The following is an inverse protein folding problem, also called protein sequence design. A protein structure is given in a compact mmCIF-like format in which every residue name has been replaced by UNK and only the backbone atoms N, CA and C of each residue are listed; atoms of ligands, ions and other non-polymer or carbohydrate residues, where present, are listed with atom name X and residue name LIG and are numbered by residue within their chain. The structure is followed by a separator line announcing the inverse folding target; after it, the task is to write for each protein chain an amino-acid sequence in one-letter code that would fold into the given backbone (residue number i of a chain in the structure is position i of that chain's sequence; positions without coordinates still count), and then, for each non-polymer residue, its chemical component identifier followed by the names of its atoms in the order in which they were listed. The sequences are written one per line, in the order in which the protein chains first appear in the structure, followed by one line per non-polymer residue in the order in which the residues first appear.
data_IF_674764243082
#
_entry.id   IF_674764243082
#
_cell.length_a   1.000
_cell.length_b   1.000
_cell.length_c   1.000
_cell.angle_alpha   90.00
_cell.angle_beta   90.00
_cell.angle_gamma   90.00
#
_symmetry.space_group_name_H-M   'P 1'
#
loop_
_entity.id
_entity.type
_entity.pdbx_description
1 polymer ?
#
# COMPACT_ATOMS: atom_id res chain seq x y z
N UNK A 1 4.37 8.12 -5.55
CA UNK A 1 2.87 7.41 -6.12
C UNK A 1 1.76 8.40 -5.92
N UNK A 2 1.16 8.91 -7.02
CA UNK A 2 -0.20 9.81 -6.87
C UNK A 2 -1.33 8.79 -7.32
N UNK A 3 -2.61 8.73 -6.84
CA UNK A 3 -3.48 7.43 -6.68
C UNK A 3 -4.51 8.57 -6.63
N UNK A 4 -5.13 8.72 -7.88
CA UNK A 4 -7.04 9.45 -7.98
C UNK A 4 -7.51 8.06 -8.12
N UNK A 5 -8.79 8.07 -7.51
CA UNK A 5 -9.91 7.56 -7.23
C UNK A 5 -10.95 8.21 -7.73
N UNK A 6 -11.72 7.36 -8.86
CA UNK A 6 -13.13 8.26 -9.03
C UNK A 6 -13.96 6.65 -9.02
N UNK A 7 -15.60 7.50 -9.04
CA UNK A 7 -16.54 6.22 -8.70
C UNK A 7 -17.44 6.65 -9.92
N UNK A 8 -18.58 6.49 -9.67
CA UNK A 8 -19.90 6.74 -10.60
C UNK A 8 -20.11 8.17 -10.11
N UNK A 9 -20.88 8.80 -11.21
CA UNK A 9 -21.35 10.15 -10.95
C UNK A 9 -21.97 10.12 -9.88
N UNK A 10 -22.95 9.39 -9.53
CA UNK A 10 -23.56 9.29 -8.28
C UNK A 10 -22.90 9.16 -6.69
N UNK A 11 -21.46 8.54 -7.33
CA UNK A 11 -20.59 8.63 -5.72
C UNK A 11 -21.45 7.11 -4.95
N UNK A 12 -22.30 6.29 -5.36
CA UNK A 12 -22.89 5.27 -4.89
C UNK A 12 -22.16 3.94 -5.89
N UNK A 13 -22.37 2.68 -4.47
CA UNK A 13 -22.42 1.51 -5.08
C UNK A 13 -23.24 0.60 -4.51
N UNK A 14 -24.04 0.05 -4.76
CA UNK A 14 -25.08 -0.72 -4.26
C UNK A 14 -25.34 -2.08 -3.96
N UNK A 15 -25.22 -3.12 -2.93
CA UNK A 15 -25.31 -4.33 -3.05
C UNK A 15 -26.48 -5.04 -2.67
N UNK A 16 -27.16 -5.68 -4.05
CA UNK A 16 -28.53 -6.66 -3.68
C UNK A 16 -28.08 -7.77 -3.30
N UNK A 17 -28.83 -8.71 -2.69
CA UNK A 17 -28.89 -9.90 -2.51
C UNK A 17 -29.75 -10.63 -2.23
N UNK A 18 -30.19 -11.92 -3.53
CA UNK A 18 -30.94 -12.33 -3.91
C UNK A 18 -32.25 -11.16 -4.42
N UNK A 19 -31.84 -10.42 -4.69
CA UNK A 19 -32.75 -9.35 -5.41
C UNK A 19 -33.46 -8.42 -4.37
N UNK A 20 -32.51 -8.44 -3.04
CA UNK A 20 -33.52 -7.35 -1.98
C UNK A 20 -31.55 -6.71 -1.70
N UNK A 21 -31.96 -5.13 -1.93
CA UNK A 21 -31.69 -4.24 -1.40
C UNK A 21 -31.09 -4.50 -0.14
N UNK A 22 -29.69 -4.59 0.08
CA UNK A 22 -28.98 -4.86 1.72
C UNK A 22 -27.59 -4.16 2.63
N UNK A 23 -27.17 -3.42 1.50
CA UNK A 23 -26.08 -2.24 1.24
C UNK A 23 -25.75 -1.29 0.56
N UNK A 24 -25.44 -0.17 0.62
CA UNK A 24 -24.74 0.69 -0.11
C UNK A 24 -23.38 1.27 0.30
N UNK A 25 -22.79 1.59 -0.51
CA UNK A 25 -21.19 2.20 0.16
C UNK A 25 -21.21 3.81 -0.60
N UNK A 26 -21.09 4.77 0.18
CA UNK A 26 -21.49 6.17 -0.39
C UNK A 26 -19.68 6.70 -0.21
N UNK A 27 -18.86 7.40 -1.66
CA UNK A 27 -17.95 7.34 -1.52
C UNK A 27 -17.58 9.04 -1.97
N UNK A 28 -16.10 9.13 -1.47
CA UNK A 28 -15.80 10.40 -1.82
C UNK A 28 -14.78 10.39 -3.56
N UNK A 29 -15.23 11.14 -4.19
CA UNK A 29 -14.92 11.13 -5.44
C UNK A 29 -14.82 12.48 -5.88
N UNK A 30 -13.29 13.29 -6.84
CA UNK A 30 -12.32 12.03 -6.52
C UNK A 30 -11.44 11.94 -5.11
N UNK A 31 -11.15 11.13 -5.05
CA UNK A 31 -10.18 10.89 -4.07
C UNK A 31 -9.06 10.58 -3.81
N UNK A 32 -8.35 11.10 -3.33
CA UNK A 32 -6.31 11.28 -3.55
C UNK A 32 -5.65 10.51 -2.58
N UNK A 33 -5.00 9.74 -2.71
CA UNK A 33 -4.18 9.04 -1.94
C UNK A 33 -2.95 9.31 -2.35
N UNK A 34 -1.81 10.10 -2.00
CA UNK A 34 -0.37 10.27 -2.16
C UNK A 34 0.42 9.97 -1.70
N UNK A 35 1.19 9.20 -1.50
CA UNK A 35 2.15 8.43 -0.91
C UNK A 35 3.77 8.35 -1.75
N UNK A 36 4.61 8.54 -0.41
CA UNK A 36 6.03 8.86 -1.02
C UNK A 36 6.74 7.43 -0.25
N UNK A 37 7.63 6.98 -1.00
CA UNK A 37 8.66 5.95 -0.51
C UNK A 37 10.00 6.36 -1.18
N UNK A 38 11.17 6.41 -0.18
CA UNK A 38 12.33 6.64 -0.45
C UNK A 38 13.67 5.12 0.13
N UNK A 39 13.75 4.50 -1.18
CA UNK A 39 14.63 3.49 -0.78
C UNK A 39 16.35 4.29 -1.15
N UNK A 40 17.42 3.88 0.00
CA UNK A 40 18.36 4.26 -0.26
C UNK A 40 19.16 2.99 0.30
N UNK A 41 20.25 2.43 -1.24
CA UNK A 41 21.11 1.73 -0.68
C UNK A 41 22.89 1.42 -1.47
N UNK A 42 23.29 0.98 -0.12
CA UNK A 42 25.01 1.34 -0.70
C UNK A 42 25.12 -0.45 -0.73
N UNK A 43 26.16 -0.84 -1.65
CA UNK A 43 26.41 -2.45 -1.55
C UNK A 43 28.17 -1.99 -2.17
N UNK A 44 28.57 -3.62 -1.48
CA UNK A 44 30.05 -3.88 -1.89
C UNK A 44 30.04 -5.40 -2.06
N UNK A 45 30.89 -6.05 -3.18
CA UNK A 45 30.76 -7.35 -3.15
C UNK A 45 31.91 -7.63 -4.24
N UNK A 46 32.73 -9.09 -3.96
CA UNK A 46 33.86 -9.34 -4.36
C UNK A 46 33.46 -10.86 -4.46
N UNK A 47 34.47 -11.23 -5.79
CA UNK A 47 34.25 -12.83 -5.99
C UNK A 47 35.96 -13.11 -6.45
N UNK A 48 36.37 -14.00 -5.90
CA UNK A 48 37.80 -14.72 -5.59
C UNK A 48 37.57 -16.00 -6.31
N UNK A 49 38.46 -16.46 -7.03
CA UNK A 49 38.68 -17.33 -7.40
C UNK A 49 40.18 -18.51 -7.73
N UNK A 50 40.65 -19.48 -6.83
CA UNK A 50 41.62 -19.84 -6.38
C UNK A 50 41.65 -21.79 -6.96
N UNK A 51 42.21 -21.95 -8.21
CA UNK A 51 42.36 -23.35 -8.85
C UNK A 51 40.32 -23.93 -8.76
N UNK A 52 40.17 -24.55 -7.90
CA UNK A 52 39.00 -25.52 -7.81
C UNK A 52 37.56 -24.70 -7.01
N UNK A 53 38.16 -23.39 -6.10
CA UNK A 53 37.35 -22.82 -5.45
C UNK A 53 37.03 -21.43 -5.45
N UNK A 54 35.90 -21.30 -5.30
CA UNK A 54 35.60 -19.96 -5.93
C UNK A 54 34.32 -19.46 -4.72
N UNK A 55 35.24 -18.28 -4.15
CA UNK A 55 34.12 -17.35 -2.97
C UNK A 55 33.73 -16.32 -3.53
N UNK A 56 32.71 -16.02 -2.85
CA UNK A 56 31.52 -14.84 -3.28
C UNK A 56 31.25 -14.31 -2.33
N UNK A 57 31.38 -12.53 -1.94
CA UNK A 57 31.25 -12.08 -0.62
C UNK A 57 30.31 -11.08 -1.04
N UNK A 58 28.97 -10.77 -0.48
CA UNK A 58 28.69 -9.09 -0.43
C UNK A 58 28.07 -8.83 0.65
N UNK A 59 28.11 -7.54 0.74
CA UNK A 59 27.44 -6.63 1.62
C UNK A 59 26.48 -5.19 1.59
N UNK A 60 25.36 -5.57 1.54
CA UNK A 60 24.44 -4.13 1.39
C UNK A 60 23.66 -3.95 2.59
N UNK A 61 24.28 -2.35 2.73
CA UNK A 61 23.14 -1.59 3.76
C UNK A 61 21.77 -0.73 3.14
N UNK A 62 20.91 -0.95 3.29
CA UNK A 62 19.75 -0.33 2.93
C UNK A 62 19.42 0.40 4.33
N UNK A 63 18.39 1.20 3.34
CA UNK A 63 17.10 2.09 4.56
C UNK A 63 16.03 2.84 3.62
N UNK A 64 15.00 2.55 4.49
CA UNK A 64 14.08 3.20 3.71
C UNK A 64 12.94 3.95 4.61
N UNK A 65 12.49 5.20 4.02
CA UNK A 65 11.20 5.74 4.82
C UNK A 65 10.13 5.87 3.95
N UNK A 66 9.18 6.53 4.23
CA UNK A 66 8.00 6.40 3.71
C UNK A 66 6.98 8.50 4.36
N UNK A 67 6.50 9.27 3.47
CA UNK A 67 6.21 10.36 3.74
C UNK A 67 4.99 10.47 3.16
N UNK A 68 4.00 11.47 3.59
CA UNK A 68 2.33 12.04 2.97
C UNK A 68 2.97 13.13 2.78
N UNK A 69 2.92 13.57 1.36
CA UNK A 69 2.59 15.47 1.29
C UNK A 69 1.55 15.65 1.53
N UNK A 70 1.30 17.57 1.64
CA UNK A 70 -0.19 17.69 1.67
C UNK A 70 -1.21 17.19 1.14
N UNK A 71 -2.66 16.85 1.57
CA UNK A 71 -3.50 16.63 0.72
C UNK A 71 -4.78 17.24 0.89
N UNK A 72 -5.77 17.28 -0.14
CA UNK A 72 -7.25 17.59 0.22
C UNK A 72 -7.88 16.89 -0.10
N UNK A 73 -9.06 16.35 0.72
CA UNK A 73 -10.02 15.45 0.49
C UNK A 73 -11.10 16.44 0.33
N UNK A 74 -12.33 16.81 -0.95
CA UNK A 74 -13.13 17.12 -1.32
C UNK A 74 -13.12 18.25 -1.16
N UNK A 75 -14.07 19.41 -2.01
CA UNK A 75 -15.27 18.78 -1.97
C UNK A 75 -16.25 17.74 -2.56
N UNK A 76 -17.04 17.17 -1.65
CA UNK A 76 -17.89 16.15 -3.07
C UNK A 76 -19.23 15.72 -2.79
N UNK A 77 -19.79 14.98 -3.01
CA UNK A 77 -21.01 15.16 -3.01
C UNK A 77 -21.76 14.40 -1.26
N UNK A 78 -20.75 13.51 -0.48
CA UNK A 78 -21.36 13.04 0.73
C UNK A 78 -19.76 14.24 1.42
N UNK A 79 -19.20 14.76 0.88
CA UNK A 79 -17.81 15.42 1.94
C UNK A 79 -18.04 17.03 1.15
N UNK A 80 -19.00 17.99 1.64
CA UNK A 80 -19.43 19.17 1.30
C UNK A 80 -17.88 20.02 1.65
N UNK A 81 -17.54 19.92 2.87
CA UNK A 81 -16.49 21.05 2.86
C UNK A 81 -14.93 20.11 3.02
N UNK A 82 -14.19 20.56 2.41
CA UNK A 82 -13.12 19.95 2.17
C UNK A 82 -11.91 19.78 3.61
N UNK A 83 -11.42 18.39 3.26
CA UNK A 83 -10.48 17.85 4.48
C UNK A 83 -9.17 18.28 3.86
N UNK A 84 -8.59 19.40 4.74
CA UNK A 84 -6.47 19.47 4.44
C UNK A 84 -5.92 18.34 5.72
N UNK A 85 -5.18 17.63 5.06
CA UNK A 85 -4.16 16.57 5.29
C UNK A 85 -2.78 17.43 5.59
N UNK A 86 -2.42 18.10 6.21
CA UNK A 86 -0.87 18.41 6.61
C UNK A 86 0.15 17.14 6.27
N UNK A 87 1.31 17.56 5.58
CA UNK A 87 2.19 16.49 5.29
C UNK A 87 2.92 15.99 6.82
N UNK A 88 2.48 14.87 7.06
CA UNK A 88 2.79 13.38 7.80
C UNK A 88 3.86 12.96 7.18
N UNK A 89 4.75 12.34 8.66
CA UNK A 89 5.42 11.29 8.34
C UNK A 89 4.86 9.75 8.29
N UNK A 90 5.37 9.17 7.58
CA UNK A 90 5.12 7.39 7.34
C UNK A 90 6.42 6.74 8.40
N UNK A 91 6.50 5.60 7.24
CA UNK A 91 7.44 4.91 8.36
C UNK A 91 8.69 4.86 8.01
N UNK A 92 9.60 5.33 9.31
CA UNK A 92 11.18 5.45 9.55
C UNK A 92 11.74 3.69 9.71
N UNK A 93 11.24 2.93 8.63
CA UNK A 93 11.71 1.66 8.73
C UNK A 93 13.13 1.05 8.78
N UNK A 94 13.73 0.13 8.44
CA UNK A 94 14.87 -0.87 8.58
C UNK A 94 15.84 0.54 8.11
N UNK A 95 17.16 0.03 8.54
CA UNK A 95 18.44 0.59 8.76
C UNK A 95 19.11 -0.59 8.82
N UNK A 96 19.54 -1.33 7.62
CA UNK A 96 20.02 -2.85 7.72
C UNK A 96 21.01 -2.91 6.88
N UNK A 97 21.95 -3.96 7.42
CA UNK A 97 22.98 -4.85 6.49
C UNK A 97 22.82 -6.01 6.28
N UNK A 98 23.01 -6.78 4.99
CA UNK A 98 22.28 -7.60 4.49
C UNK A 98 23.52 -8.02 3.57
N UNK A 99 24.37 -9.49 4.68
CA UNK A 99 25.21 -10.34 4.21
C UNK A 99 24.65 -10.70 3.38
N UNK A 100 25.56 -11.25 2.35
CA UNK A 100 25.58 -12.97 1.05
C UNK A 100 26.60 -12.73 1.16
N UNK A 101 26.58 -14.55 0.99
CA UNK A 101 28.25 -15.15 0.62
C UNK A 101 27.79 -16.75 0.29
N UNK A 102 28.72 -16.97 -1.03
CA UNK A 102 28.56 -17.77 -1.63
C UNK A 102 30.34 -18.67 -1.82
N UNK A 103 29.93 -20.46 -1.72
CA UNK A 103 30.73 -21.18 -2.20
C UNK A 103 30.73 -22.37 -3.39
N UNK A 104 31.27 -22.27 -4.18
CA UNK A 104 31.64 -23.28 -4.86
C UNK A 104 32.99 -23.87 -5.16
N UNK A 105 32.79 -25.37 -4.75
CA UNK A 105 34.05 -25.94 -5.32
C UNK A 105 34.15 -26.89 -6.25
N UNK A 106 34.87 -27.25 -7.43
CA UNK A 106 35.06 -27.77 -8.09
C UNK A 106 35.57 -29.30 -7.95
N UNK A 107 34.56 -30.52 -7.41
CA UNK A 107 35.01 -32.10 -6.47
C UNK A 107 36.39 -32.34 -7.37
N UNK A 108 36.21 -32.46 -8.53
CA UNK A 108 37.05 -33.39 -9.99
C UNK A 108 38.34 -32.39 -10.78
N UNK A 109 37.78 -30.88 -10.15
CA UNK A 109 38.97 -30.23 -11.19
C UNK A 109 38.67 -30.35 -12.18
N UNK A 110 37.22 -31.20 -13.05
CA UNK A 110 37.23 -31.09 -14.48
C UNK A 110 36.12 -29.89 -15.09
N UNK A 111 35.42 -29.47 -14.05
CA UNK A 111 34.20 -28.18 -14.28
C UNK A 111 33.19 -29.16 -14.81
N UNK A 112 32.92 -30.57 -14.08
CA UNK A 112 31.78 -31.26 -14.36
C UNK A 112 30.98 -31.56 -13.01
N UNK A 113 31.80 -31.65 -12.01
CA UNK A 113 30.95 -31.46 -10.91
C UNK A 113 31.06 -30.72 -9.57
N UNK A 114 30.32 -29.55 -9.57
CA UNK A 114 30.64 -28.69 -8.81
C UNK A 114 29.55 -28.65 -7.16
N UNK A 115 30.22 -28.75 -5.84
CA UNK A 115 29.43 -28.62 -5.03
C UNK A 115 29.40 -27.20 -4.29
N UNK A 116 27.57 -26.45 -4.13
CA UNK A 116 27.68 -25.11 -4.11
C UNK A 116 26.79 -25.15 -2.91
N UNK A 117 27.23 -23.83 -2.02
CA UNK A 117 26.29 -23.52 -0.78
C UNK A 117 26.30 -21.81 -1.16
N UNK A 118 25.44 -21.11 -0.39
CA UNK A 118 24.80 -20.06 -0.61
C UNK A 118 23.83 -19.46 0.97
N UNK A 119 24.89 -18.52 1.15
CA UNK A 119 24.06 -18.02 2.62
C UNK A 119 23.83 -16.47 2.51
N UNK A 120 22.72 -16.04 2.60
CA UNK A 120 22.32 -14.53 2.86
C UNK A 120 20.96 -14.49 3.02
N UNK A 121 21.23 -12.95 3.78
CA UNK A 121 19.95 -12.04 4.50
C UNK A 121 19.30 -11.83 3.01
N UNK A 122 18.14 -11.06 3.07
CA UNK A 122 17.53 -10.21 1.95
C UNK A 122 16.29 -9.85 3.22
N UNK A 123 15.83 -8.33 2.56
CA UNK A 123 15.31 -7.81 3.01
C UNK A 123 13.87 -7.32 2.27
N UNK A 124 12.47 -7.35 2.42
CA UNK A 124 11.30 -7.05 1.77
C UNK A 124 11.65 -5.90 0.89
N UNK A 125 11.21 -5.60 0.29
CA UNK A 125 11.40 -4.05 -1.01
C UNK A 125 10.59 -2.80 -0.23
N UNK A 126 10.74 -2.14 0.17
CA UNK A 126 9.78 -1.07 0.01
C UNK A 126 9.23 -0.32 -0.78
N UNK A 127 7.85 -0.52 -0.48
CA UNK A 127 6.94 -0.26 -1.50
C UNK A 127 5.73 1.07 -1.47
N UNK A 128 5.38 1.44 -2.56
CA UNK A 128 4.47 2.58 -1.52
C UNK A 128 2.84 2.21 -1.47
N UNK A 129 2.65 1.05 -1.48
CA UNK A 129 1.62 0.11 -0.86
C UNK A 129 2.02 -0.73 0.64
N UNK A 130 0.96 -1.69 0.70
CA UNK A 130 1.13 -2.28 2.02
C UNK A 130 1.69 -1.16 3.34
N UNK A 131 2.70 -1.89 4.13
CA UNK A 131 2.86 -0.90 5.51
C UNK A 131 3.68 0.74 5.12
N UNK A 132 4.05 0.76 4.04
CA UNK A 132 4.62 2.00 3.84
C UNK A 132 3.78 3.15 3.52
N UNK A 133 2.11 2.43 3.17
CA UNK A 133 1.29 3.36 2.54
C UNK A 133 0.09 3.15 3.47
N UNK A 134 0.04 2.57 4.59
CA UNK A 134 -1.13 2.07 5.46
C UNK A 134 -1.20 2.99 6.71
N UNK A 135 -0.02 3.98 6.81
CA UNK A 135 -0.32 4.95 7.83
C UNK A 135 -0.49 6.49 6.70
N UNK A 136 -0.97 6.07 5.73
CA UNK A 136 -1.31 7.39 5.35
C UNK A 136 -3.14 8.19 5.45
N UNK A 137 -2.83 9.10 6.66
CA UNK A 137 -3.98 10.36 6.95
C UNK A 137 -5.10 9.95 6.18
N UNK A 138 -4.65 9.57 4.71
CA UNK A 138 -6.01 9.61 3.50
C UNK A 138 -6.84 8.83 3.63
N UNK A 139 -6.29 7.96 3.72
CA UNK A 139 -6.87 6.36 4.37
C UNK A 139 -8.27 6.51 5.29
N UNK A 140 -7.96 6.95 6.04
CA UNK A 140 -9.45 7.49 6.87
C UNK A 140 -9.35 8.64 7.40
N UNK A 141 -10.49 9.33 7.05
CA UNK A 141 -10.86 10.76 7.20
C UNK A 141 -12.03 10.64 7.57
N UNK A 142 -11.99 11.12 9.23
CA UNK A 142 -13.04 11.15 10.32
C UNK A 142 -14.00 12.42 9.60
N UNK A 143 -15.11 11.91 9.89
CA UNK A 143 -16.32 13.05 9.51
C UNK A 143 -17.80 13.00 10.45
N UNK A 144 -17.67 13.60 11.55
CA UNK A 144 -18.64 13.96 12.43
C UNK A 144 -18.88 12.85 13.11
N UNK A 145 -19.73 11.61 12.49
CA UNK A 145 -20.07 10.12 12.63
C UNK A 145 -19.58 8.82 11.65
N UNK A 146 -19.21 9.04 10.45
CA UNK A 146 -18.37 8.45 10.04
C UNK A 146 -16.72 8.48 9.65
N UNK A 147 -16.60 7.37 9.18
CA UNK A 147 -14.73 7.55 8.89
C UNK A 147 -14.82 6.80 7.36
N UNK A 148 -14.12 7.62 6.59
CA UNK A 148 -14.32 7.58 5.07
C UNK A 148 -12.36 6.64 4.72
N UNK A 149 -13.19 5.26 4.32
CA UNK A 149 -11.98 4.38 4.14
C UNK A 149 -11.98 4.44 2.73
N UNK A 150 -10.87 4.13 2.13
CA UNK A 150 -11.01 3.65 0.47
C UNK A 150 -12.00 3.79 -0.34
N UNK A 151 -12.72 2.69 0.16
CA UNK A 151 -13.76 2.80 -0.60
C UNK A 151 -15.17 3.24 -0.48
N UNK A 152 -14.86 4.32 0.56
CA UNK A 152 -16.07 4.91 1.20
C UNK A 152 -16.56 4.57 2.35
N UNK A 153 -18.12 5.28 2.59
CA UNK A 153 -18.74 4.39 4.46
C UNK A 153 -20.07 3.52 3.61
N UNK A 154 -19.49 2.00 4.22
CA UNK A 154 -20.55 1.83 3.91
C UNK A 154 -21.55 1.29 5.15
N UNK A 155 -23.16 0.99 4.80
CA UNK A 155 -24.66 1.00 5.20
C UNK A 155 -25.57 0.06 4.86
N UNK A 156 -26.35 -0.14 6.02
CA UNK A 156 -27.30 -0.96 5.26
C UNK A 156 -28.48 0.55 4.29
N UNK A 157 -29.04 -0.21 3.75
CA UNK A 157 -30.07 0.57 2.65
C UNK A 157 -32.08 -0.45 2.87
N UNK A 158 -33.08 0.45 2.75
CA UNK A 158 -33.95 -0.12 2.37
C UNK A 158 -34.27 0.35 1.19
N UNK A 159 -35.12 -0.51 0.75
CA UNK A 159 -36.23 -0.61 -0.53
C UNK A 159 -37.50 -0.25 -0.28
N UNK A 160 -38.66 0.36 0.44
CA UNK A 160 -39.81 -0.10 0.99
C UNK A 160 -40.52 -0.44 -0.49
N UNK A 161 -40.40 0.68 -1.41
CA UNK A 161 -41.56 1.22 -2.53
C UNK A 161 -41.04 0.30 -3.70
N UNK A 162 -39.78 -0.46 -3.35
CA UNK A 162 -39.07 -1.30 -4.94
C UNK A 162 -39.22 -0.28 -5.82
N UNK A 163 -38.37 0.89 -5.93
CA UNK A 163 -37.92 1.70 -6.71
C UNK A 163 -35.77 1.80 -7.08
N UNK A 164 -35.77 0.71 -6.10
CA UNK A 164 -33.92 0.65 -6.30
C UNK A 164 -33.48 1.97 -6.00
N UNK A 165 -34.14 3.04 -5.29
CA UNK A 165 -33.63 4.02 -4.60
C UNK A 165 -33.15 3.62 -2.96
N UNK A 166 -32.02 4.64 -2.58
CA UNK A 166 -32.67 4.37 -1.15
C UNK A 166 -34.01 5.30 -0.46
N UNK A 167 -34.14 4.92 0.57
CA UNK A 167 -35.49 5.23 1.28
C UNK A 167 -35.03 6.19 2.52
N UNK A 168 -33.58 6.54 2.10
CA UNK A 168 -33.01 7.76 2.99
C UNK A 168 -32.62 8.62 3.07
N UNK A 169 -32.18 9.65 3.90
CA UNK A 169 -31.85 10.70 3.51
C UNK A 169 -29.93 10.55 3.32
N UNK A 170 -29.33 10.10 2.22
CA UNK A 170 -28.34 9.86 2.06
C UNK A 170 -26.84 11.05 2.24
N UNK A 171 -27.29 12.24 2.96
CA UNK A 171 -26.43 13.86 3.44
C UNK A 171 -26.45 13.23 4.75
N UNK A 172 -27.78 12.45 5.58
CA UNK A 172 -27.62 12.48 6.87
C UNK A 172 -26.59 11.11 7.34
N UNK A 173 -25.79 11.08 8.62
CA UNK A 173 -24.76 10.22 8.69
C UNK A 173 -25.74 9.29 9.60
N UNK A 174 -26.78 9.46 10.39
CA UNK A 174 -27.86 9.05 11.42
C UNK A 174 -28.87 8.45 11.05
N UNK A 175 -29.00 8.37 9.67
CA UNK A 175 -30.26 8.00 8.96
C UNK A 175 -30.29 7.12 8.43
#
# INVERSE_FOLDING_TARGET
DDRTFMTNDQNLTYRVNNGVPNQLTQSISPWVNDARVAWDALYVQEQWTRRRLTLQGALRFDRARSWFPAQQEGPSRFLPAPISIPETRGVDSYKDVTPRMGVVYDLFGTGTTALKMTLGRYLEGAGVTGNYANTNPSLRMPQTTQTFGTAGVTRAWADANQNFAPDCDLSNPAA
#
